data_IF_742095844309
#
_entry.id   IF_742095844309
#
_cell.length_a   1.000
_cell.length_b   1.000
_cell.length_c   1.000
_cell.angle_alpha   90.00
_cell.angle_beta   90.00
_cell.angle_gamma   90.00
#
_symmetry.space_group_name_H-M   'P 1'
#
loop_
_entity.id
_entity.type
_entity.pdbx_description
1 polymer ?
#
# COMPACT_ATOMS: atom_id res chain seq x y z
N UNK A 1 -19.45 -16.42 0.88
CA UNK A 1 -18.06 -17.22 1.56
C UNK A 1 -17.05 -17.53 -0.53
N UNK A 2 -16.20 -16.93 -0.30
CA UNK A 2 -15.25 -16.89 -1.55
C UNK A 2 -14.11 -16.96 -0.87
N UNK A 3 -13.53 -16.20 0.29
CA UNK A 3 -12.06 -16.24 0.76
C UNK A 3 -11.31 -17.66 1.39
N UNK A 4 -10.28 -17.78 0.72
CA UNK A 4 -9.38 -19.14 1.14
C UNK A 4 -10.11 -20.18 0.48
N UNK A 5 -10.84 -20.33 -0.51
CA UNK A 5 -11.64 -21.66 -1.52
C UNK A 5 -11.10 -21.12 -2.89
N UNK A 6 -11.17 -19.57 -3.18
CA UNK A 6 -11.13 -19.35 -4.68
C UNK A 6 -10.43 -18.32 -5.01
N UNK A 7 -9.72 -17.14 -3.98
CA UNK A 7 -9.15 -15.97 -3.92
C UNK A 7 -8.04 -16.56 -2.45
N UNK A 8 -6.98 -16.40 -2.99
CA UNK A 8 -5.55 -16.45 -2.40
C UNK A 8 -5.48 -15.89 -0.87
N UNK A 9 -6.86 -15.40 -0.46
CA UNK A 9 -7.02 -15.28 1.41
C UNK A 9 -6.17 -13.96 1.29
N UNK A 10 -5.32 -13.33 0.71
CA UNK A 10 -4.59 -11.71 0.92
C UNK A 10 -5.06 -10.74 -0.06
N UNK A 11 -5.13 -9.45 0.38
CA UNK A 11 -4.71 -8.87 -0.97
C UNK A 11 -3.64 -8.67 -1.37
N UNK A 12 -3.63 -8.27 -3.08
CA UNK A 12 -2.72 -7.78 -3.86
C UNK A 12 -2.94 -6.30 -5.03
N UNK A 13 -1.28 -5.51 -4.68
CA UNK A 13 -1.78 -4.58 -5.51
C UNK A 13 -1.66 -5.04 -6.62
N UNK A 14 -2.79 -4.83 -7.54
CA UNK A 14 -2.63 -5.40 -9.09
C UNK A 14 -2.29 -4.00 -10.12
N UNK A 15 -2.89 -2.51 -9.72
CA UNK A 15 -2.62 -1.57 -10.54
C UNK A 15 -2.57 -0.70 -9.21
N UNK A 16 -1.84 0.81 -9.98
CA UNK A 16 -1.19 1.86 -9.80
C UNK A 16 -1.71 2.80 -10.64
N UNK A 17 -2.45 4.03 -10.66
CA UNK A 17 -3.30 4.92 -11.60
C UNK A 17 -2.72 6.52 -11.12
N UNK A 18 -1.16 6.58 -11.13
CA UNK A 18 -1.23 7.97 -10.98
C UNK A 18 -1.57 9.24 -11.32
N UNK A 19 -1.85 10.28 -10.99
CA UNK A 19 -2.35 11.79 -10.72
C UNK A 19 -1.44 12.04 -11.72
N UNK A 20 -1.91 13.21 -12.77
CA UNK A 20 -0.98 13.63 -14.02
C UNK A 20 0.24 14.57 -12.99
N UNK A 21 1.72 14.38 -13.28
CA UNK A 21 2.62 15.02 -13.24
C UNK A 21 3.33 14.11 -12.26
N UNK A 22 2.62 12.92 -11.58
CA UNK A 22 3.66 11.55 -10.76
C UNK A 22 3.30 10.46 -12.05
N UNK A 23 4.75 10.22 -11.59
CA UNK A 23 5.19 8.79 -11.83
C UNK A 23 4.13 7.53 -10.66
N UNK A 24 3.94 6.20 -11.21
CA UNK A 24 3.79 5.29 -10.78
C UNK A 24 4.38 4.99 -9.42
N UNK A 25 5.33 4.78 -9.45
CA UNK A 25 7.07 4.87 -8.81
C UNK A 25 6.93 5.91 -7.20
N UNK A 26 6.35 6.91 -7.80
CA UNK A 26 6.70 8.58 -6.88
C UNK A 26 5.21 8.45 -6.04
N UNK A 27 4.16 8.22 -6.70
CA UNK A 27 2.67 7.42 -5.71
C UNK A 27 3.39 6.14 -4.81
N UNK A 28 3.79 5.08 -5.25
CA UNK A 28 3.87 4.27 -4.70
C UNK A 28 4.53 4.49 -3.59
N UNK A 29 5.85 5.29 -3.83
CA UNK A 29 6.80 4.92 -2.71
C UNK A 29 6.60 6.21 -1.51
N UNK A 30 5.67 7.17 -1.92
CA UNK A 30 4.50 7.99 -0.68
C UNK A 30 3.72 7.32 -0.33
N UNK A 31 2.87 6.59 -0.78
CA UNK A 31 2.04 5.98 0.08
C UNK A 31 2.63 4.15 0.57
N UNK A 32 3.67 3.59 0.10
CA UNK A 32 3.99 2.88 1.06
C UNK A 32 4.59 3.75 2.11
N UNK A 33 5.48 4.70 2.24
CA UNK A 33 5.98 5.50 3.11
C UNK A 33 5.01 5.69 4.24
N UNK A 34 3.82 5.88 4.09
CA UNK A 34 2.61 6.37 5.05
C UNK A 34 2.18 4.91 5.69
N UNK A 35 1.96 4.05 4.38
CA UNK A 35 1.32 2.39 5.01
C UNK A 35 1.97 1.39 5.84
N UNK A 36 3.78 2.30 5.91
CA UNK A 36 4.63 0.98 6.85
C UNK A 36 4.22 0.77 8.50
N UNK A 37 3.62 1.81 8.92
CA UNK A 37 2.93 1.54 10.25
C UNK A 37 1.94 0.91 10.32
N UNK A 38 1.29 0.53 9.46
CA UNK A 38 -0.44 -0.01 9.32
C UNK A 38 -0.03 -1.47 9.68
N UNK A 39 -1.35 -1.62 10.55
CA UNK A 39 -1.27 -3.35 10.64
C UNK A 39 -2.70 -3.56 9.46
N UNK A 40 -2.89 -2.55 8.62
CA UNK A 40 -4.58 -3.15 7.67
C UNK A 40 -3.57 -4.12 6.62
N UNK A 41 -4.53 -4.92 6.19
CA UNK A 41 -3.99 -5.99 5.14
C UNK A 41 -4.09 -5.24 3.65
N UNK A 42 -4.90 -3.97 3.42
CA UNK A 42 -4.27 -3.57 2.52
C UNK A 42 -2.93 -2.60 2.30
N UNK A 43 -2.44 -2.06 3.66
CA UNK A 43 -1.39 -1.25 3.79
C UNK A 43 -0.38 -2.26 3.58
N UNK A 44 -0.45 -3.63 4.13
CA UNK A 44 0.60 -4.61 3.88
C UNK A 44 0.62 -5.02 2.36
N UNK A 45 -0.72 -5.42 1.33
CA UNK A 45 -0.86 -5.07 0.21
C UNK A 45 0.59 -3.87 -0.31
N UNK A 46 0.21 -2.67 -0.52
CA UNK A 46 0.83 -1.63 -0.96
C UNK A 46 1.92 -1.82 -0.40
N UNK A 47 2.92 -1.59 0.54
CA UNK A 47 4.19 -2.35 1.10
C UNK A 47 4.20 -2.91 -0.27
N UNK A 48 4.21 -4.26 0.39
CA UNK A 48 4.66 -6.03 -0.84
C UNK A 48 4.92 -5.37 -1.99
N UNK A 49 3.53 -4.71 -2.55
CA UNK A 49 3.41 -4.17 -4.03
C UNK A 49 4.79 -3.41 -4.45
N UNK A 50 5.47 -2.51 -3.42
CA UNK A 50 6.46 -1.24 -3.66
C UNK A 50 7.60 -2.41 -3.34
N UNK A 51 7.65 -3.31 -2.73
CA UNK A 51 9.11 -3.90 -2.78
C UNK A 51 9.25 -5.03 -3.78
N UNK A 52 8.48 -5.38 -4.48
CA UNK A 52 8.22 -5.97 -5.49
C UNK A 52 8.71 -5.86 -6.15
N UNK A 53 8.25 -4.16 -6.77
CA UNK A 53 8.67 -3.51 -7.70
C UNK A 53 10.43 -2.81 -7.71
N UNK A 54 10.67 -3.25 -6.87
CA UNK A 54 12.19 -2.91 -6.29
C UNK A 54 12.42 -1.52 -5.79
N UNK A 55 11.38 -0.76 -5.66
CA UNK A 55 10.99 0.36 -5.00
C UNK A 55 11.05 0.44 -3.30
N UNK A 56 11.94 1.96 -2.86
CA UNK A 56 11.87 1.72 -1.11
C UNK A 56 10.68 2.32 -0.77
N UNK A 57 10.24 1.80 0.37
CA UNK A 57 9.12 2.90 1.02
C UNK A 57 9.66 4.12 1.19
N UNK A 58 8.94 5.28 1.07
CA UNK A 58 9.14 6.67 1.72
C UNK A 58 9.53 6.73 2.89
N UNK A 59 10.35 8.04 3.58
CA UNK A 59 10.34 7.77 4.78
C UNK A 59 9.42 8.58 5.27
N UNK A 60 8.20 8.08 6.06
CA UNK A 60 7.39 8.49 6.20
C UNK A 60 7.08 9.44 7.74
N UNK A 61 7.08 10.53 8.33
CA UNK A 61 7.17 11.32 9.81
C UNK A 61 5.98 11.58 10.06
N UNK A 62 5.57 11.28 11.87
CA UNK A 62 4.45 11.83 12.18
C UNK A 62 2.90 10.73 12.05
N UNK A 63 3.23 9.66 11.60
CA UNK A 63 1.95 8.76 11.46
C UNK A 63 0.35 8.61 12.45
N UNK A 64 -0.56 9.12 12.14
CA UNK A 64 -1.35 9.57 13.09
C UNK A 64 -2.57 8.43 12.35
N UNK A 65 -2.75 7.32 12.61
CA UNK A 65 -3.85 6.51 12.31
C UNK A 65 -5.33 7.18 13.06
N UNK A 66 -6.05 7.54 12.41
CA UNK A 66 -7.90 8.05 12.54
C UNK A 66 -8.71 6.82 11.94
N UNK A 67 -9.04 6.31 13.22
CA UNK A 67 -9.95 5.23 13.49
C UNK A 67 -11.25 5.62 12.32
N UNK A 68 -11.63 4.61 11.11
CA UNK A 68 -12.49 4.63 10.07
C UNK A 68 -12.27 5.63 8.93
N UNK A 69 -11.07 6.03 8.70
CA UNK A 69 -11.08 6.81 7.89
C UNK A 69 -9.63 6.07 7.20
N UNK A 70 -8.53 5.43 7.76
CA UNK A 70 -7.21 4.53 7.34
C UNK A 70 -6.55 5.26 8.08
N UNK A 71 -5.28 4.60 7.88
CA UNK A 71 -3.81 5.46 7.78
C UNK A 71 -2.89 3.92 7.05
#
# INVERSE_FOLDING_TARGET
DKTGTLTEGHPELVTVEPAEGYSEEDLLTLAAGVETSSEHPLAAAIVRGTEKRDLKPGEASGFQSTTGEGA
#
